data_IF_993833946822
#
_entry.id   IF_993833946822
#
_cell.length_a   1.000
_cell.length_b   1.000
_cell.length_c   1.000
_cell.angle_alpha   90.00
_cell.angle_beta   90.00
_cell.angle_gamma   90.00
#
_symmetry.space_group_name_H-M   'P 1'
#
loop_
_entity.id
_entity.type
_entity.pdbx_description
1 polymer ?
#
# COMPACT_ATOMS: atom_id res chain seq x y z
N UNK A 1 -9.36 -8.73 3.24
CA UNK A 1 -9.92 -8.40 4.68
C UNK A 1 -8.58 -7.80 5.33
N UNK A 2 -8.44 -6.53 6.01
CA UNK A 2 -7.38 -6.43 6.43
C UNK A 2 -6.72 -7.21 7.38
N UNK A 3 -5.20 -6.79 7.65
CA UNK A 3 -4.65 -7.48 8.68
C UNK A 3 -5.21 -7.69 10.23
N UNK A 4 -5.79 -6.46 10.49
CA UNK A 4 -5.73 -6.28 11.95
C UNK A 4 -4.50 -5.55 12.70
N UNK A 5 -5.08 -5.24 14.36
CA UNK A 5 -3.72 -5.15 15.24
C UNK A 5 -3.86 -5.55 16.41
N UNK A 6 -3.18 -6.17 16.96
CA UNK A 6 -3.15 -6.55 19.03
C UNK A 6 -3.59 -5.16 19.36
N UNK A 7 -3.03 -3.87 19.02
CA UNK A 7 -3.19 -2.92 19.48
C UNK A 7 -4.81 -2.36 19.70
N UNK A 8 -5.41 -1.62 20.91
CA UNK A 8 -6.89 -1.19 20.79
C UNK A 8 -6.45 -0.05 19.83
N UNK A 9 -5.64 1.13 20.38
CA UNK A 9 -5.02 1.95 19.51
C UNK A 9 -4.23 1.91 19.03
N UNK A 10 -4.25 2.60 17.75
CA UNK A 10 -3.43 2.05 16.55
C UNK A 10 -3.54 3.13 15.39
N UNK A 11 -2.92 3.22 14.30
CA UNK A 11 -2.78 4.36 13.23
C UNK A 11 -3.19 3.16 12.04
N UNK A 12 -3.89 3.71 11.52
CA UNK A 12 -4.13 2.87 10.05
C UNK A 12 -4.66 3.74 8.93
N UNK A 13 -4.99 3.24 7.75
CA UNK A 13 -5.17 3.81 6.50
C UNK A 13 -6.12 2.38 5.60
N UNK A 14 -7.04 3.14 5.76
CA UNK A 14 -8.09 2.15 4.24
C UNK A 14 -8.50 2.44 3.37
N UNK A 15 -7.99 2.26 2.02
CA UNK A 15 -8.43 2.86 0.91
C UNK A 15 -9.22 1.71 -0.69
N UNK A 16 -10.16 2.33 -1.39
CA UNK A 16 -10.43 1.67 -2.35
C UNK A 16 -8.95 1.81 -3.56
N UNK A 17 -9.00 1.51 -4.59
CA UNK A 17 -8.70 1.69 -5.58
C UNK A 17 -9.14 1.38 -6.58
N UNK A 18 -9.29 2.06 -7.68
CA UNK A 18 -9.56 1.77 -9.00
C UNK A 18 -8.51 2.00 -9.72
N UNK A 19 -8.01 0.59 -10.95
CA UNK A 19 -7.05 0.81 -11.63
C UNK A 19 -7.67 0.37 -13.27
N UNK A 20 -7.22 1.02 -13.98
CA UNK A 20 -7.68 1.27 -15.44
C UNK A 20 -7.02 -0.17 -16.46
N UNK A 21 -5.57 -0.52 -15.38
CA UNK A 21 -4.93 -2.15 -15.73
C UNK A 21 -5.57 -3.27 -15.08
N UNK A 22 -5.52 -4.02 -15.96
CA UNK A 22 -5.62 -5.58 -15.14
C UNK A 22 -5.11 -6.34 -13.78
N UNK A 23 -5.81 -6.79 -13.00
CA UNK A 23 -5.39 -7.29 -11.93
C UNK A 23 -4.23 -7.96 -11.81
N UNK A 24 -3.56 -8.63 -12.29
CA UNK A 24 -2.54 -9.37 -12.71
C UNK A 24 -1.10 -8.65 -13.33
N UNK A 25 -1.46 -6.81 -13.86
CA UNK A 25 -0.48 -6.43 -14.00
C UNK A 25 -0.29 -5.06 -12.80
N UNK A 26 -1.42 -5.01 -11.76
CA UNK A 26 -1.32 -4.07 -10.88
C UNK A 26 -0.72 -4.96 -9.90
N UNK A 27 -1.03 -6.23 -9.83
CA UNK A 27 0.08 -6.99 -8.78
C UNK A 27 1.51 -7.02 -9.03
N UNK A 28 1.63 -7.45 -10.01
CA UNK A 28 3.26 -7.12 -10.11
C UNK A 28 3.72 -5.92 -9.95
N UNK A 29 3.28 -4.83 -10.12
CA UNK A 29 3.61 -3.64 -10.12
C UNK A 29 4.13 -3.08 -8.15
N UNK A 30 2.88 -3.67 -7.83
CA UNK A 30 2.95 -3.85 -6.26
C UNK A 30 4.07 -4.66 -5.65
N UNK A 31 4.33 -5.88 -6.42
CA UNK A 31 5.12 -6.81 -5.41
C UNK A 31 6.44 -6.80 -5.97
N UNK A 32 6.16 -5.96 -7.40
CA UNK A 32 7.75 -5.45 -7.46
C UNK A 32 8.58 -4.69 -7.06
N UNK A 33 7.62 -3.22 -6.34
CA UNK A 33 7.90 -2.55 -5.49
C UNK A 33 8.23 -2.81 -4.26
N UNK A 34 8.05 -3.69 -3.28
CA UNK A 34 8.33 -4.49 -2.40
C UNK A 34 9.99 -5.05 -2.61
N UNK A 35 9.69 -5.62 -3.56
CA UNK A 35 11.02 -6.47 -3.36
C UNK A 35 12.35 -5.63 -3.83
N UNK A 36 11.94 -5.03 -5.09
CA UNK A 36 12.81 -3.96 -5.17
C UNK A 36 13.05 -2.46 -4.50
N UNK A 37 12.39 -2.36 -3.32
CA UNK A 37 12.45 -1.21 -2.11
C UNK A 37 12.04 0.02 -2.85
N UNK A 38 11.55 0.10 -4.52
CA UNK A 38 10.77 1.22 -4.38
C UNK A 38 10.01 1.77 -3.92
N UNK A 39 9.55 2.80 -3.60
CA UNK A 39 8.27 3.10 -2.71
C UNK A 39 8.30 2.79 -1.17
N UNK A 40 9.13 2.23 -0.93
CA UNK A 40 10.01 2.35 0.93
C UNK A 40 11.42 2.08 1.11
N UNK A 41 11.22 3.29 1.64
CA UNK A 41 12.74 3.75 1.76
C UNK A 41 12.63 3.89 3.31
N UNK A 42 13.79 4.01 4.41
CA UNK A 42 14.13 3.41 5.35
C UNK A 42 13.04 2.84 5.87
N UNK A 43 13.20 1.44 5.44
CA UNK A 43 12.90 0.65 6.23
C UNK A 43 13.92 -0.78 6.55
N UNK A 44 13.59 -1.69 7.39
CA UNK A 44 14.19 -2.60 7.12
C UNK A 44 13.76 -3.71 6.64
N UNK A 45 14.48 -4.71 6.21
CA UNK A 45 14.09 -5.82 5.16
C UNK A 45 12.30 -6.06 4.86
N UNK A 46 11.92 -5.13 3.87
CA UNK A 46 10.53 -5.42 3.85
C UNK A 46 9.91 -7.15 3.26
N UNK A 47 9.30 -7.40 3.97
CA UNK A 47 8.93 -8.89 4.00
C UNK A 47 7.43 -8.40 2.89
N UNK A 48 7.97 -9.49 1.42
CA UNK A 48 6.72 -9.47 1.15
C UNK A 48 6.08 -10.75 1.44
N UNK A 49 4.70 -10.55 1.30
CA UNK A 49 3.69 -11.18 2.33
C UNK A 49 3.38 -12.89 1.28
N UNK A 50 2.44 -13.07 1.71
CA UNK A 50 1.85 -14.51 1.05
C UNK A 50 1.21 -13.64 0.09
N UNK A 51 1.12 -14.61 -1.64
CA UNK A 51 0.23 -14.72 -2.59
C UNK A 51 -0.72 -15.65 -2.15
N UNK A 52 -1.88 -15.43 -2.40
CA UNK A 52 -3.23 -16.01 -2.61
C UNK A 52 -4.29 -15.99 -3.22
N UNK A 53 -4.05 -16.26 -4.49
CA UNK A 53 -4.86 -15.86 -5.72
C UNK A 53 -4.88 -14.36 -6.33
N UNK A 54 -6.07 -13.94 -5.39
CA UNK A 54 -6.33 -12.31 -5.49
C UNK A 54 -6.02 -11.93 -4.59
N UNK A 55 -5.09 -12.09 -3.52
CA UNK A 55 -4.78 -11.63 -1.99
C UNK A 55 -3.51 -11.21 -2.03
N UNK A 56 -2.79 -10.11 -1.55
CA UNK A 56 -1.56 -10.02 -0.83
C UNK A 56 -1.33 -9.20 0.02
N UNK A 57 -0.25 -9.77 0.65
CA UNK A 57 0.02 -9.07 1.99
C UNK A 57 1.60 -8.57 1.79
N UNK A 58 1.93 -8.20 3.04
CA UNK A 58 3.38 -7.24 3.63
C UNK A 58 3.49 -6.13 4.73
N UNK A 59 4.81 -6.93 5.25
CA UNK A 59 5.11 -5.96 6.43
C UNK A 59 6.38 -5.01 5.88
N UNK A 60 5.75 -3.70 6.85
CA UNK A 60 7.27 -2.90 6.76
C UNK A 60 7.59 -2.50 7.97
N UNK A 61 8.65 -2.48 8.12
CA UNK A 61 9.15 -2.00 9.90
C UNK A 61 10.04 -0.58 9.50
N UNK A 62 9.85 0.32 10.22
CA UNK A 62 10.30 1.58 9.96
C UNK A 62 12.05 1.64 10.60
N UNK A 63 12.75 1.99 9.79
CA UNK A 63 14.09 1.94 9.78
C UNK A 63 14.88 2.31 11.25
N UNK A 64 14.56 2.71 12.27
CA UNK A 64 14.82 2.29 13.74
C UNK A 64 14.37 1.32 14.11
N UNK A 65 13.20 0.68 13.38
CA UNK A 65 12.79 -0.46 14.53
C UNK A 65 11.52 -0.40 15.24
N UNK A 66 10.98 0.82 15.16
CA UNK A 66 10.36 1.24 16.53
C UNK A 66 8.91 0.44 15.79
N UNK A 67 8.50 0.93 14.85
CA UNK A 67 7.18 0.65 13.85
C UNK A 67 7.16 -0.74 13.12
N UNK A 68 6.32 -1.60 13.17
CA UNK A 68 5.80 -2.34 11.94
C UNK A 68 4.18 -1.91 11.75
N UNK A 69 3.96 -2.17 10.46
CA UNK A 69 2.67 -2.25 9.59
C UNK A 69 2.59 -3.08 8.87
N UNK A 70 1.46 -4.01 9.05
CA UNK A 70 0.91 -5.18 8.12
C UNK A 70 0.54 -4.21 7.34
N UNK A 71 -0.20 -4.78 5.84
CA UNK A 71 -0.46 -4.36 4.70
C UNK A 71 -1.00 -6.01 3.90
N UNK A 72 -2.53 -4.98 3.58
CA UNK A 72 -3.29 -6.48 2.98
C UNK A 72 -4.26 -5.27 1.56
N UNK A 73 -3.40 -6.36 0.33
CA UNK A 73 -4.16 -6.05 -0.48
C UNK A 73 -5.15 -7.18 -1.68
N UNK A 74 -6.48 -6.43 -1.58
CA UNK A 74 -7.53 -7.45 -2.48
C UNK A 74 -7.64 -6.77 -3.60
N UNK A 75 -7.38 -8.00 -4.88
CA UNK A 75 -7.86 -7.27 -6.17
C UNK A 75 -9.17 -7.75 -6.69
N UNK A 76 -9.55 -7.62 -7.03
CA UNK A 76 -11.23 -7.75 -7.95
C UNK A 76 -11.38 -7.08 -9.43
N UNK A 77 -11.01 -8.10 -10.14
CA UNK A 77 -11.46 -7.56 -12.00
C UNK A 77 -12.57 -7.13 -11.81
N UNK A 78 -12.77 -6.16 -12.55
CA UNK A 78 -13.67 -4.98 -12.77
C UNK A 78 -13.69 -4.97 -15.06
N UNK A 79 -14.63 -5.07 -15.45
CA UNK A 79 -16.30 -5.12 -14.80
C UNK A 79 -16.60 -6.48 -15.01
N UNK A 80 -17.88 -7.02 -14.13
CA UNK A 80 -18.46 -8.12 -13.64
C UNK A 80 -18.23 -9.00 -15.18
N UNK A 81 -17.73 -10.20 -14.70
CA UNK A 81 -16.96 -10.95 -16.05
C UNK A 81 -16.00 -10.51 -16.69
N UNK A 82 -14.87 -10.19 -15.96
CA UNK A 82 -13.80 -9.76 -16.42
C UNK A 82 -12.70 -11.11 -15.77
N UNK A 83 -11.92 -10.79 -16.08
CA UNK A 83 -10.82 -11.55 -15.94
C UNK A 83 -9.33 -11.23 -14.59
N UNK A 84 -8.74 -11.60 -13.99
CA UNK A 84 -7.47 -11.19 -13.62
C UNK A 84 -6.31 -10.63 -14.79
N UNK A 85 -6.70 -11.18 -15.96
CA UNK A 85 -5.70 -10.81 -17.01
C UNK A 85 -6.55 -9.58 -17.98
N UNK A 86 -7.83 -9.25 -17.72
CA UNK A 86 -8.69 -8.65 -18.41
C UNK A 86 -9.44 -7.24 -17.89
N UNK A 87 -9.67 -6.21 -18.52
CA UNK A 87 -10.40 -4.94 -17.95
C UNK A 87 -9.58 -4.59 -16.96
N UNK A 88 -9.92 -3.65 -15.87
CA UNK A 88 -9.83 -2.97 -14.71
C UNK A 88 -9.75 -3.71 -13.57
N UNK A 89 -9.15 -3.12 -12.53
CA UNK A 89 -9.14 -3.94 -11.33
C UNK A 89 -8.81 -3.15 -10.09
N UNK A 90 -10.29 -3.36 -9.74
CA UNK A 90 -10.76 -2.88 -8.00
C UNK A 90 -9.50 -3.31 -6.87
N UNK A 91 -9.00 -2.60 -6.37
CA UNK A 91 -8.47 -3.14 -5.21
C UNK A 91 -8.89 -2.54 -3.56
N UNK A 92 -8.73 -3.40 -2.71
CA UNK A 92 -9.22 -2.77 -1.31
C UNK A 92 -7.60 -2.82 -0.73
N UNK A 93 -7.44 -1.98 -0.15
CA UNK A 93 -6.15 -1.75 0.38
C UNK A 93 -6.23 -1.06 1.85
N UNK A 94 -5.55 -1.77 2.94
CA UNK A 94 -5.60 -1.39 4.03
C UNK A 94 -4.25 -1.66 4.81
N UNK A 95 -3.51 -0.56 5.65
CA UNK A 95 -2.39 -1.00 6.40
C UNK A 95 -2.43 -0.22 7.82
N UNK A 96 -2.36 -1.03 8.56
CA UNK A 96 -2.33 -0.96 10.27
C UNK A 96 -1.33 -1.00 10.87
N UNK A 97 -0.89 -0.31 11.95
CA UNK A 97 0.11 -0.17 12.61
C UNK A 97 0.15 -1.52 13.60
N UNK A 98 0.63 -2.23 14.22
CA UNK A 98 1.16 -3.46 14.89
C UNK A 98 1.72 -2.89 16.41
N UNK A 99 1.58 -2.03 16.78
CA UNK A 99 1.89 -1.28 17.74
C UNK A 99 1.17 -0.03 18.29
N UNK A 100 1.09 0.48 19.13
CA UNK A 100 -0.07 1.69 19.97
C UNK A 100 0.59 2.80 18.72
N UNK A 101 0.01 3.38 18.65
CA UNK A 101 0.32 4.65 17.55
C UNK A 101 -1.40 5.14 17.47
N UNK A 102 -1.27 7.02 17.80
CA UNK A 102 -2.07 8.02 17.62
C UNK A 102 -1.96 8.49 16.01
N UNK A 103 -0.96 9.14 16.03
CA UNK A 103 -0.25 10.22 15.14
C UNK A 103 0.90 9.53 14.19
N UNK A 104 0.24 9.05 13.03
CA UNK A 104 2.19 8.27 12.19
C UNK A 104 2.16 8.97 10.92
N UNK A 105 2.19 10.79 10.67
CA UNK A 105 2.19 11.18 9.89
C UNK A 105 1.86 10.60 8.55
N UNK A 106 1.11 10.59 8.48
CA UNK A 106 0.57 9.76 7.12
C UNK A 106 1.47 8.48 6.64
N UNK A 107 1.95 7.60 7.65
CA UNK A 107 2.82 6.33 7.04
C UNK A 107 2.00 5.41 6.72
N UNK A 108 0.67 5.01 6.84
CA UNK A 108 0.52 4.01 6.60
C UNK A 108 -0.12 4.15 5.14
N UNK A 109 -1.01 5.39 5.05
CA UNK A 109 -1.28 6.05 3.77
C UNK A 109 -0.08 5.85 2.65
N UNK A 110 0.72 6.25 3.32
CA UNK A 110 2.32 6.44 2.05
C UNK A 110 2.86 5.13 1.85
N UNK A 111 2.75 4.01 2.84
CA UNK A 111 2.83 2.98 2.48
C UNK A 111 2.06 2.11 1.50
N UNK A 112 1.04 2.56 1.74
CA UNK A 112 -0.15 1.82 0.54
C UNK A 112 0.56 2.53 -0.90
N UNK A 113 0.23 3.98 -1.05
CA UNK A 113 0.41 4.58 -2.36
C UNK A 113 1.34 4.54 -2.65
N UNK A 114 2.69 4.47 -2.25
CA UNK A 114 3.74 4.45 -2.73
C UNK A 114 4.33 3.43 -3.70
N UNK A 115 3.33 2.25 -3.79
CA UNK A 115 3.66 0.66 -4.18
C UNK A 115 2.67 0.99 -5.79
N UNK A 116 1.98 1.74 -5.57
CA UNK A 116 1.27 1.62 -7.07
C UNK A 116 1.24 2.98 -7.77
N UNK A 117 1.91 3.92 -6.86
CA UNK A 117 1.96 5.70 -7.45
C UNK A 117 2.99 5.99 -8.12
N UNK A 118 3.07 6.80 -9.50
CA UNK A 118 4.01 6.81 -10.10
C UNK A 118 4.69 5.68 -10.70
N UNK A 119 3.92 4.83 -11.31
CA UNK A 119 4.08 2.99 -11.81
C UNK A 119 3.85 2.90 -13.12
N UNK A 120 3.18 3.65 -13.56
CA UNK A 120 2.74 4.11 -15.16
C UNK A 120 1.14 3.21 -15.31
N UNK A 121 0.49 3.38 -13.76
CA UNK A 121 -0.87 2.75 -13.57
C UNK A 121 -1.57 4.28 -13.98
N UNK A 122 -2.76 3.72 -13.96
CA UNK A 122 -3.73 4.75 -13.95
C UNK A 122 -4.85 4.31 -13.10
N UNK A 123 -4.89 5.66 -12.08
CA UNK A 123 -5.98 5.07 -10.90
C UNK A 123 -6.73 5.97 -10.10
N UNK A 124 -7.67 5.45 -9.35
CA UNK A 124 -8.62 6.94 -8.87
C UNK A 124 -8.49 6.22 -7.36
N UNK A 125 -8.50 6.80 -6.16
CA UNK A 125 -8.54 6.72 -5.16
C UNK A 125 -9.37 6.95 -4.23
N UNK A 126 -10.39 6.16 -3.50
CA UNK A 126 -11.02 6.38 -2.50
C UNK A 126 -10.72 6.00 -0.98
N UNK A 127 -10.87 6.90 -0.34
CA UNK A 127 -10.70 6.74 1.23
C UNK A 127 -11.29 6.44 2.35
N UNK A 128 -11.93 5.35 2.53
CA UNK A 128 -12.54 4.55 3.65
C UNK A 128 -12.72 4.62 5.14
N UNK A 129 -11.15 4.49 5.62
CA UNK A 129 -10.94 4.71 7.14
C UNK A 129 -9.74 5.46 6.81
N UNK A 130 -9.00 6.28 6.99
CA UNK A 130 -7.22 7.17 6.88
C UNK A 130 -7.68 8.19 6.96
N UNK A 131 -7.21 8.66 8.20
CA UNK A 131 -7.08 9.72 9.20
C UNK A 131 -5.91 10.99 8.44
N UNK A 132 -4.85 10.24 8.55
CA UNK A 132 -3.92 10.63 7.91
C UNK A 132 -3.46 10.62 6.28
N UNK A 133 -3.81 10.83 5.81
CA UNK A 133 -3.62 11.11 4.25
C UNK A 133 -2.79 12.23 3.75
N UNK A 134 -1.99 12.74 3.96
CA UNK A 134 -1.32 14.02 3.35
C UNK A 134 0.20 13.67 2.49
N UNK A 135 -0.43 13.52 1.08
CA UNK A 135 0.41 13.38 0.06
C UNK A 135 2.14 14.10 0.21
N UNK A 136 2.40 15.46 0.77
CA UNK A 136 3.65 15.63 1.15
C UNK A 136 4.82 14.75 2.00
N UNK A 137 3.65 14.32 2.83
CA UNK A 137 4.47 13.35 3.62
C UNK A 137 5.14 12.00 3.48
N UNK A 138 4.31 11.48 2.02
CA UNK A 138 4.81 10.77 1.19
C UNK A 138 6.23 10.67 0.71
N UNK A 139 6.59 11.71 0.62
CA UNK A 139 8.05 11.53 0.22
C UNK A 139 9.30 11.83 1.79
N UNK A 140 8.73 12.46 2.64
CA UNK A 140 9.34 12.37 3.60
C UNK A 140 9.52 10.94 4.14
N UNK A 141 8.61 10.00 4.95
CA UNK A 141 8.51 8.71 4.94
C UNK A 141 9.11 7.87 3.91
N UNK A 142 9.16 8.30 3.12
CA UNK A 142 9.84 7.11 1.95
C UNK A 142 10.77 8.28 0.71
N UNK A 143 11.67 6.99 0.13
CA UNK A 143 12.21 7.61 -1.24
C UNK A 143 11.75 9.16 -1.63
N UNK A 144 12.38 10.06 -2.16
CA UNK A 144 12.01 10.57 -3.13
C UNK A 144 13.14 11.41 -3.59
N UNK A 145 12.91 11.60 -5.23
CA UNK A 145 13.97 12.04 -6.06
C UNK A 145 14.02 13.80 -5.61
N UNK A 146 14.79 14.35 -5.89
CA UNK A 146 15.01 15.77 -6.00
C UNK A 146 13.66 16.71 -6.36
N UNK A 147 13.00 16.30 -6.63
CA UNK A 147 11.66 16.70 -7.56
C UNK A 147 10.65 16.61 -6.77
N UNK A 148 10.92 15.87 -5.94
CA UNK A 148 9.76 15.27 -4.88
C UNK A 148 8.95 14.97 -5.06
N UNK A 149 9.74 13.89 -6.29
CA UNK A 149 8.55 12.60 -6.90
C UNK A 149 8.90 11.09 -5.80
N UNK A 150 8.09 10.85 -5.04
CA UNK A 150 8.06 9.36 -4.92
C UNK A 150 8.60 8.39 -5.89
N UNK A 151 9.75 7.63 -5.58
CA UNK A 151 10.03 6.50 -6.13
C UNK A 151 9.70 4.89 -5.80
#
# INVERSE_FOLDING_TARGET
ACPGSPEAVHAKCHLSVLFAEPCLRVLAVVNGRVVGRHGWHDCKEPRPGVYDGLAWSASRTTGNGLFTDLLGFRFAPEPEGATASTGGCRVSACSESQVTSIVDYSTNYCSLRNLYADANLTFTETLTDCRQHDLGECCKSHDCDDKGTCQ
#
